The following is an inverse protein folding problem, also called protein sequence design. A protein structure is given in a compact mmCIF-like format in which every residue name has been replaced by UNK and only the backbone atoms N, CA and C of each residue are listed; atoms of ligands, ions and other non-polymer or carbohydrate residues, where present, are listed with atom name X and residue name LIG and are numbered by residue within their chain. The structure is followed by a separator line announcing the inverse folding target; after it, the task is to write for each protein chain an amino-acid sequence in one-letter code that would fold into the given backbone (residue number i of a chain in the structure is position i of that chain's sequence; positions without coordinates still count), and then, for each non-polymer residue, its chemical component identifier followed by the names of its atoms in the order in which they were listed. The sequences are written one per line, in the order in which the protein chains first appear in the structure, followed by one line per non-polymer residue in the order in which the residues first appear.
data_IF_888686242187
#
_entry.id   IF_888686242187
#
_cell.length_a   1.000
_cell.length_b   1.000
_cell.length_c   1.000
_cell.angle_alpha   90.00
_cell.angle_beta   90.00
_cell.angle_gamma   90.00
#
_symmetry.space_group_name_H-M   'P 1'
#
loop_
_entity.id
_entity.type
_entity.pdbx_description
1 polymer ?
#
# COMPACT_ATOMS: atom_id res chain seq x y z
N UNK A 1 16.49 63.70 53.93
CA UNK A 1 15.56 63.22 54.84
C UNK A 1 14.88 62.29 53.44
N UNK A 2 14.61 61.53 53.31
CA UNK A 2 15.06 60.23 54.26
C UNK A 2 14.72 58.72 52.89
N UNK A 3 15.81 58.14 53.34
CA UNK A 3 15.90 56.55 52.27
C UNK A 3 14.98 55.81 53.41
N UNK A 4 13.95 54.98 53.44
CA UNK A 4 14.37 53.46 53.61
C UNK A 4 13.98 52.64 52.48
N UNK A 5 15.44 51.94 52.12
CA UNK A 5 14.98 50.60 51.61
C UNK A 5 13.96 49.36 52.78
N UNK A 6 13.08 49.29 51.84
CA UNK A 6 12.23 48.05 52.72
C UNK A 6 12.81 46.60 52.20
N UNK A 7 13.55 45.85 53.07
CA UNK A 7 13.68 44.60 52.99
C UNK A 7 12.48 43.62 52.43
N UNK A 8 12.44 43.45 51.11
CA UNK A 8 11.69 42.23 50.88
C UNK A 8 12.57 40.86 51.51
N UNK A 9 12.91 40.06 52.70
CA UNK A 9 13.65 38.88 52.88
C UNK A 9 13.03 37.84 51.99
N UNK A 10 13.94 37.63 51.27
CA UNK A 10 14.19 36.34 49.84
C UNK A 10 13.98 35.23 51.23
N UNK A 11 12.80 34.09 50.95
CA UNK A 11 13.32 33.12 51.59
C UNK A 11 14.51 32.18 51.38
N UNK A 12 15.56 32.04 51.67
CA UNK A 12 16.91 31.26 51.39
C UNK A 12 16.21 29.37 51.36
N UNK A 13 15.84 29.30 50.65
CA UNK A 13 15.41 27.67 50.08
C UNK A 13 16.48 27.33 50.56
N UNK A 14 16.54 25.81 51.34
CA UNK A 14 17.23 25.11 51.37
C UNK A 14 18.01 24.50 50.19
N UNK A 15 19.45 24.80 49.90
CA UNK A 15 19.92 24.57 48.54
C UNK A 15 20.84 22.74 49.14
N UNK A 16 19.84 21.88 49.10
CA UNK A 16 19.46 20.37 49.01
C UNK A 16 18.61 19.05 49.05
N UNK A 17 18.21 19.39 47.78
CA UNK A 17 17.03 18.28 47.14
C UNK A 17 18.16 18.13 45.57
N UNK A 18 18.83 16.88 45.50
CA UNK A 18 19.78 16.01 44.55
C UNK A 18 18.74 16.53 43.12
N UNK A 19 19.32 17.25 42.16
CA UNK A 19 19.02 18.15 40.36
C UNK A 19 18.83 16.53 39.77
N UNK A 20 17.77 16.04 39.37
CA UNK A 20 18.08 15.13 38.80
C UNK A 20 18.59 15.30 37.15
N UNK A 21 18.86 16.13 37.29
CA UNK A 21 19.85 16.12 35.80
C UNK A 21 21.39 16.57 35.96
N UNK A 22 21.71 16.55 37.34
CA UNK A 22 22.92 16.64 37.46
C UNK A 22 23.39 14.89 37.78
N UNK A 23 24.14 14.61 36.88
CA UNK A 23 24.65 12.85 37.11
C UNK A 23 25.59 13.14 38.68
N UNK A 24 25.22 11.94 39.58
CA UNK A 24 25.25 12.17 40.90
C UNK A 24 27.30 12.46 40.95
N UNK A 25 28.07 12.34 41.71
CA UNK A 25 29.54 12.78 41.87
C UNK A 25 30.13 10.76 41.22
N UNK A 26 29.33 10.14 41.61
CA UNK A 26 29.50 8.41 41.54
C UNK A 26 29.39 8.57 39.85
N UNK A 27 28.53 8.82 39.64
CA UNK A 27 28.94 8.73 37.78
C UNK A 27 29.81 8.97 36.57
N UNK A 28 29.95 7.42 36.49
CA UNK A 28 31.49 7.72 35.60
C UNK A 28 31.54 8.98 34.90
N UNK A 29 32.29 9.46 34.14
CA UNK A 29 32.83 10.88 33.43
C UNK A 29 32.36 10.40 32.09
N UNK A 30 31.62 11.24 31.07
CA UNK A 30 31.74 10.39 29.71
C UNK A 30 32.36 10.02 29.23
N UNK A 31 33.75 10.16 29.44
CA UNK A 31 34.93 10.08 29.15
C UNK A 31 35.29 8.12 29.62
N UNK A 32 35.05 8.52 31.08
CA UNK A 32 35.26 7.06 31.37
C UNK A 32 34.64 5.47 30.95
N UNK A 33 32.80 6.12 30.90
CA UNK A 33 31.84 5.12 29.89
C UNK A 33 32.64 4.58 28.51
N UNK A 34 32.99 5.93 27.42
CA UNK A 34 33.59 5.91 26.44
C UNK A 34 35.04 4.97 26.63
N UNK A 35 35.83 4.78 27.62
CA UNK A 35 36.38 4.04 27.56
C UNK A 35 36.67 2.26 28.12
N UNK A 36 35.42 2.40 28.93
CA UNK A 36 35.09 0.81 29.23
C UNK A 36 33.96 0.46 28.38
N UNK A 37 33.16 0.98 27.40
CA UNK A 37 32.46 0.72 26.24
C UNK A 37 33.47 -0.15 25.72
N UNK A 38 32.94 -1.39 25.05
CA UNK A 38 33.85 -2.18 24.06
C UNK A 38 33.43 -1.80 23.00
N UNK A 39 34.09 -2.27 21.73
CA UNK A 39 34.06 -2.20 19.95
C UNK A 39 32.90 -3.56 19.88
N UNK A 40 32.42 -3.79 20.95
CA UNK A 40 31.13 -5.18 20.70
C UNK A 40 30.15 -4.07 21.17
N UNK A 41 30.15 -3.41 21.76
CA UNK A 41 28.98 -2.57 22.40
C UNK A 41 28.14 -1.61 21.65
N UNK A 42 29.26 -1.28 20.79
CA UNK A 42 29.64 0.09 19.74
C UNK A 42 28.57 -0.60 18.58
N UNK A 43 29.28 -2.04 17.99
CA UNK A 43 29.00 -2.72 16.62
C UNK A 43 27.74 -2.87 16.88
N UNK A 44 27.50 -3.40 18.44
CA UNK A 44 25.81 -3.76 18.79
C UNK A 44 24.85 -2.62 18.70
N UNK A 45 25.00 -1.51 18.96
CA UNK A 45 24.44 -0.76 18.94
C UNK A 45 24.23 0.08 17.76
N UNK A 46 24.99 0.27 16.70
CA UNK A 46 24.96 0.14 15.37
C UNK A 46 24.32 -0.67 14.53
N UNK A 47 24.54 -2.43 14.95
CA UNK A 47 23.63 -3.78 14.15
C UNK A 47 21.89 -2.84 14.96
N UNK A 48 22.06 -2.45 15.84
CA UNK A 48 20.49 -2.85 16.32
C UNK A 48 20.03 -1.41 15.57
N UNK A 49 20.60 0.04 15.23
CA UNK A 49 19.98 1.25 15.07
C UNK A 49 19.55 0.65 13.15
N UNK A 50 20.19 0.00 12.53
CA UNK A 50 20.61 -0.73 11.18
C UNK A 50 18.86 -1.51 11.31
N UNK A 51 18.62 -2.65 12.27
CA UNK A 51 17.51 -3.66 12.18
C UNK A 51 16.39 -2.36 12.72
N UNK A 52 16.65 -1.72 13.58
CA UNK A 52 15.53 -0.31 13.68
C UNK A 52 15.10 0.35 12.38
N UNK A 53 16.01 1.29 11.35
CA UNK A 53 15.07 1.21 10.84
C UNK A 53 14.73 0.21 9.36
N UNK A 54 15.44 -0.94 9.17
CA UNK A 54 14.82 -1.68 8.56
C UNK A 54 13.21 -2.06 8.52
N UNK A 55 13.22 -2.43 10.02
CA UNK A 55 11.71 -2.40 10.42
C UNK A 55 11.09 -1.33 10.60
N UNK A 56 11.09 -0.40 10.57
CA UNK A 56 10.74 1.30 10.18
C UNK A 56 9.89 1.23 8.60
N UNK A 57 11.36 1.04 7.90
CA UNK A 57 10.92 0.94 6.29
C UNK A 57 9.69 -0.69 5.46
N UNK A 58 10.24 -1.16 6.42
CA UNK A 58 8.83 -2.21 6.41
C UNK A 58 7.82 -2.12 6.94
N UNK A 59 7.57 -1.31 8.55
CA UNK A 59 6.22 -0.72 8.78
C UNK A 59 5.78 -0.01 7.45
N UNK A 60 6.17 0.80 7.26
CA UNK A 60 5.80 2.03 6.40
C UNK A 60 5.49 1.68 5.11
N UNK A 61 6.23 0.37 4.37
CA UNK A 61 5.98 0.10 3.05
C UNK A 61 4.85 -0.76 3.66
N UNK A 62 4.36 -1.61 4.47
CA UNK A 62 3.09 -2.78 4.74
C UNK A 62 1.82 -0.96 5.33
N UNK A 63 1.94 0.02 5.29
CA UNK A 63 1.43 0.92 5.91
C UNK A 63 0.99 1.26 4.31
N UNK A 64 1.80 2.11 3.95
CA UNK A 64 1.59 2.73 2.25
C UNK A 64 0.64 1.64 1.51
N UNK A 65 0.85 0.19 1.74
CA UNK A 65 0.54 -1.10 0.94
C UNK A 65 -0.92 -1.01 1.35
N UNK A 66 -1.22 -1.18 2.60
CA UNK A 66 -2.45 -1.58 3.57
C UNK A 66 -3.34 -0.36 2.65
N UNK A 67 -2.88 1.05 2.48
CA UNK A 67 -3.54 1.95 2.05
C UNK A 67 -4.03 1.99 0.77
N UNK A 68 -3.08 1.56 -0.31
CA UNK A 68 -3.39 1.25 -1.12
C UNK A 68 -4.42 0.18 -1.76
N UNK A 69 -4.39 -1.16 -0.65
CA UNK A 69 -4.83 -2.12 -0.66
C UNK A 69 -6.17 -1.94 -0.60
N UNK A 70 -6.58 -1.35 0.37
CA UNK A 70 -8.15 -0.35 0.90
C UNK A 70 -8.59 0.15 -0.16
N UNK A 71 -8.09 1.22 -0.89
CA UNK A 71 -8.33 1.90 -2.04
C UNK A 71 -8.77 1.26 -3.06
N UNK A 72 -7.63 0.45 -3.78
CA UNK A 72 -7.58 -0.99 -4.82
C UNK A 72 -9.09 -1.60 -4.34
N UNK A 73 -9.15 -2.22 -3.25
CA UNK A 73 -10.01 -2.96 -2.47
C UNK A 73 -11.49 -1.99 -2.76
N UNK A 74 -11.69 -0.98 -2.39
CA UNK A 74 -13.15 -0.32 -2.22
C UNK A 74 -13.29 0.01 -3.82
N UNK A 75 -12.19 0.51 -4.54
CA UNK A 75 -12.49 0.78 -6.05
C UNK A 75 -12.97 -0.02 -6.97
N UNK A 76 -12.34 -1.65 -6.49
CA UNK A 76 -13.21 -2.83 -6.69
C UNK A 76 -14.38 -3.13 -6.73
N UNK A 77 -14.83 -2.76 -5.68
CA UNK A 77 -15.85 -3.16 -4.53
C UNK A 77 -17.20 -2.13 -5.24
N UNK A 78 -17.08 -0.86 -5.52
CA UNK A 78 -17.75 0.02 -6.17
C UNK A 78 -17.90 -0.57 -7.80
N UNK A 79 -16.87 -0.86 -8.18
CA UNK A 79 -17.01 -1.35 -9.94
C UNK A 79 -17.66 -2.67 -9.76
N UNK A 80 -17.96 -3.18 -8.84
CA UNK A 80 -18.38 -4.52 -8.66
C UNK A 80 -19.75 -4.75 -8.65
N UNK A 81 -20.00 -3.54 -7.80
CA UNK A 81 -21.24 -2.97 -7.31
C UNK A 81 -22.38 -2.20 -8.36
N UNK A 82 -21.15 -1.64 -8.85
CA UNK A 82 -21.84 -1.39 -10.55
C UNK A 82 -22.21 -1.54 -11.34
N UNK A 83 -21.02 -2.44 -11.69
CA UNK A 83 -21.26 -4.08 -12.94
C UNK A 83 -22.88 -4.73 -12.79
N UNK A 84 -23.09 -4.99 -10.84
CA UNK A 84 -24.22 -5.76 -10.85
C UNK A 84 -25.66 -5.25 -10.80
N UNK A 85 -25.46 -3.71 -10.33
CA UNK A 85 -26.59 -2.98 -10.30
C UNK A 85 -26.77 -2.64 -12.02
N UNK A 86 -25.99 -2.25 -12.91
CA UNK A 86 -25.55 -1.92 -13.85
C UNK A 86 -26.48 -2.84 -15.06
N UNK A 87 -26.14 -4.22 -15.02
CA UNK A 87 -26.82 -5.44 -15.35
C UNK A 87 -28.41 -5.82 -15.22
N UNK A 88 -28.87 -5.22 -13.80
CA UNK A 88 -30.28 -4.98 -13.52
C UNK A 88 -30.63 -4.28 -14.16
N UNK A 89 -30.41 -3.24 -13.97
CA UNK A 89 -30.79 -1.92 -15.00
C UNK A 89 -31.16 -2.19 -16.29
N UNK A 90 -30.18 -2.80 -17.24
CA UNK A 90 -30.14 -3.14 -18.50
C UNK A 90 -30.93 -4.56 -18.59
N UNK A 91 -31.26 -5.32 -17.63
CA UNK A 91 -32.34 -6.21 -17.56
C UNK A 91 -33.71 -5.69 -17.57
N UNK A 92 -33.75 -4.46 -16.73
CA UNK A 92 -35.23 -4.16 -16.61
C UNK A 92 -35.63 -3.01 -17.63
N UNK A 93 -34.59 -2.42 -18.35
CA UNK A 93 -34.54 -1.44 -19.45
C UNK A 93 -34.95 -2.42 -20.63
N UNK A 94 -34.57 -3.74 -20.98
CA UNK A 94 -34.75 -4.48 -21.95
C UNK A 94 -36.47 -5.10 -22.06
N UNK A 95 -36.35 -5.42 -20.33
CA UNK A 95 -38.13 -5.60 -20.55
C UNK A 95 -39.33 -4.32 -21.00
N UNK A 96 -38.99 -3.41 -20.13
CA UNK A 96 -39.74 -2.32 -20.71
C UNK A 96 -39.36 -1.71 -21.94
N UNK A 97 -38.69 -2.03 -22.95
CA UNK A 97 -38.71 -2.03 -24.57
C UNK A 97 -38.62 -2.68 -24.77
N UNK A 98 -38.86 -4.46 -24.41
CA UNK A 98 -39.74 -5.30 -25.28
C UNK A 98 -40.79 -4.87 -24.73
N UNK A 99 -42.20 -4.49 -23.42
CA UNK A 99 -43.05 -4.12 -23.61
C UNK A 99 -43.92 -3.38 -24.08
N UNK A 100 -42.80 -1.86 -24.41
CA UNK A 100 -43.25 -0.50 -25.28
C UNK A 100 -43.38 -1.14 -26.47
N UNK A 101 -42.38 -1.75 -27.10
CA UNK A 101 -42.52 -1.99 -28.82
C UNK A 101 -43.70 -3.24 -28.55
N UNK A 102 -44.09 -3.75 -27.91
CA UNK A 102 -44.78 -4.92 -27.54
C UNK A 102 -46.42 -4.85 -28.14
N UNK A 103 -46.21 -3.77 -27.60
CA UNK A 103 -48.00 -2.61 -27.79
C UNK A 103 -48.02 -2.33 -29.16
N UNK A 104 -46.61 -1.80 -30.02
CA UNK A 104 -46.53 -1.47 -31.33
C UNK A 104 -46.90 -2.45 -32.48
N UNK A 105 -45.79 -3.78 -31.97
CA UNK A 105 -45.95 -4.35 -32.90
C UNK A 105 -45.71 -5.75 -32.09
N UNK A 106 -46.30 -6.17 -31.29
CA UNK A 106 -46.30 -7.30 -30.67
C UNK A 106 -44.93 -7.95 -29.72
N UNK A 107 -45.08 -8.18 -29.72
CA UNK A 107 -43.93 -9.00 -27.88
C UNK A 107 -43.16 -10.16 -28.24
N UNK A 108 -43.60 -10.53 -29.64
CA UNK A 108 -42.31 -11.76 -30.45
C UNK A 108 -41.57 -10.48 -31.47
N UNK A 109 -42.02 -9.83 -32.21
CA UNK A 109 -41.30 -8.77 -33.06
C UNK A 109 -40.32 -7.92 -32.17
N UNK A 110 -40.83 -7.38 -31.07
CA UNK A 110 -39.92 -6.42 -30.30
C UNK A 110 -38.96 -7.78 -29.33
N UNK A 111 -39.34 -8.90 -29.36
CA UNK A 111 -37.79 -9.58 -28.45
C UNK A 111 -36.96 -9.62 -29.53
N UNK A 112 -37.10 -10.34 -30.89
CA UNK A 112 -36.33 -9.95 -31.96
C UNK A 112 -35.55 -9.11 -31.83
N UNK A 113 -36.14 -7.83 -31.88
CA UNK A 113 -35.07 -6.76 -32.21
C UNK A 113 -34.50 -6.70 -31.10
N UNK A 114 -34.89 -6.74 -29.62
CA UNK A 114 -34.19 -6.30 -28.54
C UNK A 114 -32.81 -7.73 -28.36
N UNK A 115 -33.04 -8.81 -29.06
CA UNK A 115 -31.80 -10.15 -29.24
C UNK A 115 -31.43 -9.93 -30.14
N UNK A 116 -31.21 -8.94 -31.48
CA UNK A 116 -30.28 -8.99 -32.98
C UNK A 116 -29.44 -7.34 -32.52
N UNK A 117 -29.85 -6.66 -31.60
CA UNK A 117 -29.12 -5.41 -31.04
C UNK A 117 -28.43 -5.78 -29.66
N UNK A 118 -28.81 -6.79 -29.23
CA UNK A 118 -27.80 -7.50 -28.08
C UNK A 118 -26.82 -8.62 -29.04
N UNK A 119 -27.11 -8.78 -29.89
CA UNK A 119 -26.32 -10.11 -30.51
C UNK A 119 -25.09 -9.10 -31.30
N UNK A 120 -25.76 -7.76 -31.68
CA UNK A 120 -24.76 -7.00 -32.41
C UNK A 120 -23.58 -6.18 -31.59
N UNK A 121 -24.30 -5.47 -30.25
CA UNK A 121 -23.23 -5.36 -28.94
C UNK A 121 -21.95 -6.78 -28.98
N UNK A 122 -22.51 -8.10 -28.61
CA UNK A 122 -22.13 -8.83 -28.14
C UNK A 122 -20.50 -9.23 -29.15
N UNK A 123 -21.35 -9.14 -30.82
CA UNK A 123 -20.45 -9.59 -31.79
C UNK A 123 -19.23 -8.08 -31.76
N UNK A 124 -19.25 -7.11 -31.59
CA UNK A 124 -18.39 -6.06 -31.40
C UNK A 124 -17.58 -6.20 -29.70
N UNK A 125 -18.42 -6.39 -28.77
CA UNK A 125 -17.56 -6.50 -27.74
C UNK A 125 -16.41 -8.11 -28.12
N UNK A 126 -16.86 -8.94 -28.64
CA UNK A 126 -15.90 -10.31 -28.77
C UNK A 126 -14.71 -10.16 -29.86
N UNK A 127 -15.08 -9.24 -30.77
CA UNK A 127 -14.05 -8.74 -31.89
C UNK A 127 -13.23 -7.51 -31.19
N UNK A 128 -13.55 -6.95 -30.25
CA UNK A 128 -12.42 -6.25 -29.67
C UNK A 128 -11.96 -6.72 -28.62
N UNK A 129 -12.42 -7.71 -27.87
CA UNK A 129 -11.62 -8.47 -26.52
C UNK A 129 -10.74 -9.43 -27.31
N UNK A 130 -11.25 -9.98 -28.61
CA UNK A 130 -10.03 -10.87 -29.33
C UNK A 130 -9.11 -9.92 -29.94
N UNK A 131 -9.24 -8.96 -29.68
CA UNK A 131 -8.15 -7.98 -30.75
C UNK A 131 -7.13 -7.46 -29.46
N UNK A 132 -7.69 -7.31 -28.45
CA UNK A 132 -7.17 -6.75 -26.99
C UNK A 132 -5.91 -8.03 -26.74
N UNK A 133 -7.04 -8.90 -26.28
CA UNK A 133 -5.98 -10.71 -26.00
C UNK A 133 -4.93 -10.85 -27.33
N UNK A 134 -5.20 -10.52 -28.48
CA UNK A 134 -4.30 -11.08 -29.17
C UNK A 134 -2.66 -9.81 -28.99
N UNK A 135 -3.15 -8.59 -28.98
CA UNK A 135 -1.90 -7.80 -28.37
C UNK A 135 -1.24 -7.89 -27.21
N UNK A 136 -1.96 -8.50 -26.77
CA UNK A 136 -1.02 -8.98 -25.58
C UNK A 136 -0.30 -10.30 -25.13
N UNK A 137 -1.07 -11.33 -26.02
CA UNK A 137 -0.05 -12.69 -26.64
C UNK A 137 1.51 -11.99 -27.44
N UNK A 138 1.37 -10.97 -28.07
CA UNK A 138 2.46 -10.38 -28.48
C UNK A 138 3.61 -10.11 -27.84
N UNK A 139 3.33 -10.07 -26.70
CA UNK A 139 4.25 -9.87 -25.64
C UNK A 139 4.05 -11.12 -23.83
N UNK A 140 5.11 -11.98 -24.23
CA UNK A 140 6.69 -11.64 -24.04
C UNK A 140 7.59 -12.40 -24.47
N UNK A 141 8.77 -12.16 -25.99
CA UNK A 141 9.76 -12.92 -26.19
C UNK A 141 10.60 -12.90 -24.97
N UNK A 142 10.53 -13.31 -23.83
CA UNK A 142 11.35 -12.93 -22.57
C UNK A 142 11.51 -14.56 -22.13
N UNK A 143 9.99 -15.61 -22.42
CA UNK A 143 9.95 -16.59 -21.91
C UNK A 143 11.10 -17.49 -22.42
N UNK A 144 10.83 -16.89 -24.20
CA UNK A 144 12.10 -17.49 -24.96
C UNK A 144 13.18 -17.45 -25.02
N UNK A 145 13.82 -16.41 -24.33
CA UNK A 145 15.01 -15.93 -23.37
C UNK A 145 15.40 -16.81 -22.49
N UNK A 146 14.57 -17.23 -21.61
CA UNK A 146 14.68 -18.34 -20.64
C UNK A 146 14.88 -19.55 -20.91
N UNK A 147 14.20 -20.09 -21.85
CA UNK A 147 14.99 -21.34 -22.72
C UNK A 147 15.82 -21.70 -23.29
N UNK A 148 16.88 -20.28 -22.98
CA UNK A 148 18.31 -20.02 -24.13
C UNK A 148 19.28 -20.44 -23.24
N UNK A 149 18.95 -20.33 -21.95
CA UNK A 149 20.06 -20.84 -21.03
C UNK A 149 20.84 -22.16 -21.21
N UNK A 150 21.99 -22.26 -21.83
CA UNK A 150 22.60 -23.64 -21.58
C UNK A 150 22.84 -24.21 -20.54
N UNK A 151 22.76 -25.77 -20.40
CA UNK A 151 23.09 -26.13 -19.03
C UNK A 151 24.93 -26.34 -18.70
N UNK A 152 25.66 -24.90 -18.63
CA UNK A 152 26.82 -24.44 -18.24
C UNK A 152 26.90 -24.52 -16.73
N UNK A 153 25.92 -24.35 -16.30
CA UNK A 153 25.65 -24.34 -15.01
C UNK A 153 25.97 -25.83 -14.40
N UNK A 154 26.64 -26.70 -14.90
CA UNK A 154 26.97 -27.62 -14.38
C UNK A 154 28.52 -27.55 -13.41
N UNK A 155 28.46 -26.89 -11.75
CA UNK A 155 29.85 -27.10 -11.11
C UNK A 155 29.98 -28.56 -10.63
N UNK A 156 30.54 -29.12 -11.84
CA UNK A 156 30.84 -31.30 -11.72
C UNK A 156 32.07 -31.12 -12.30
N UNK A 157 33.11 -30.47 -12.19
CA UNK A 157 34.38 -31.30 -12.36
C UNK A 157 34.84 -31.80 -10.53
N UNK A 158 34.28 -32.91 -10.94
CA UNK A 158 35.13 -33.71 -9.39
C UNK A 158 36.55 -34.50 -10.07
N UNK A 159 37.71 -34.71 -8.74
CA UNK A 159 38.46 -35.58 -8.75
C UNK A 159 40.18 -34.97 -9.61
#
# INVERSE_FOLDING_TARGET
MTDPTTGAAYPSSPVGGPDPRVPGPDSPAPEERAANTSLGDLLSGVTGDISTLFRQEVELAKAELSVSAKKAGKGAGMFGGAGLTGLFALLFLSLAAMWGLGSLIGLGWSSLIIAVIYGVVALVLFLRGKKELKQIQGAPKTVDSLKKIPDTVKPGGTA
#
